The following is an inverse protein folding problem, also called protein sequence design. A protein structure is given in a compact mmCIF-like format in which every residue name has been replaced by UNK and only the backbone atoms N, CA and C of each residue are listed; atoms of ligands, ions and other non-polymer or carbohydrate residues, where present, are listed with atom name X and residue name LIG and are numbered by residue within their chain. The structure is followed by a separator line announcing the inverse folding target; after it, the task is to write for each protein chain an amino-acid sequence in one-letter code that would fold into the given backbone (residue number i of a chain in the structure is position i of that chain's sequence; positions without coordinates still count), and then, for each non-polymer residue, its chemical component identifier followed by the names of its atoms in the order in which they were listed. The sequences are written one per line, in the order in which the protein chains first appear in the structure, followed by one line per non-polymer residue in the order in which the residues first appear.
data_IF_528619209275
#
_entry.id   IF_528619209275
#
_cell.length_a   1.000
_cell.length_b   1.000
_cell.length_c   1.000
_cell.angle_alpha   90.00
_cell.angle_beta   90.00
_cell.angle_gamma   90.00
#
_symmetry.space_group_name_H-M   'P 1'
#
loop_
_entity.id
_entity.type
_entity.pdbx_description
1 polymer ?
#
# COMPACT_ATOMS: atom_id res chain seq x y z
N UNK A 1 -39.94 -45.70 0.18
CA UNK A 1 -38.83 -44.41 0.33
C UNK A 1 -38.26 -44.36 -0.66
N UNK A 2 -38.66 -42.85 -1.17
CA UNK A 2 -37.88 -42.15 -2.26
C UNK A 2 -36.40 -41.25 -1.18
N UNK A 3 -35.59 -41.48 -1.73
CA UNK A 3 -34.49 -40.71 -1.28
C UNK A 3 -34.15 -39.11 -1.87
N UNK A 4 -33.96 -38.09 -0.43
CA UNK A 4 -33.55 -36.79 -1.11
C UNK A 4 -32.96 -36.78 -1.66
N UNK A 5 -32.97 -35.60 -2.74
CA UNK A 5 -31.88 -35.31 -3.62
C UNK A 5 -30.94 -34.55 -2.93
N UNK A 6 -29.57 -34.82 -2.94
CA UNK A 6 -27.93 -34.95 -2.67
C UNK A 6 -27.60 -33.29 -3.23
N UNK A 7 -28.16 -31.76 -2.51
CA UNK A 7 -27.84 -30.36 -2.88
C UNK A 7 -26.79 -30.08 -2.31
N UNK A 8 -25.55 -31.22 -2.02
CA UNK A 8 -24.27 -30.77 -1.19
C UNK A 8 -23.26 -30.40 -2.62
N UNK A 9 -23.51 -30.25 -3.99
CA UNK A 9 -22.59 -30.14 -4.54
C UNK A 9 -22.13 -29.07 -5.79
N UNK A 10 -23.61 -28.13 -5.52
CA UNK A 10 -23.86 -27.25 -6.69
C UNK A 10 -22.97 -25.35 -6.43
N UNK A 11 -23.08 -25.27 -4.99
CA UNK A 11 -22.69 -23.80 -4.92
C UNK A 11 -20.87 -24.14 -4.55
N UNK A 12 -19.69 -24.59 -4.82
CA UNK A 12 -18.57 -24.93 -4.51
C UNK A 12 -18.20 -24.44 -6.21
N UNK A 13 -18.44 -25.09 -7.07
CA UNK A 13 -17.99 -25.81 -8.32
C UNK A 13 -18.27 -23.91 -9.46
N UNK A 14 -18.60 -23.47 -8.89
CA UNK A 14 -18.74 -21.70 -9.82
C UNK A 14 -17.65 -20.90 -9.83
N UNK A 15 -16.59 -21.25 -9.32
CA UNK A 15 -15.64 -20.33 -8.92
C UNK A 15 -14.40 -21.25 -9.90
N UNK A 16 -14.80 -20.86 -11.53
CA UNK A 16 -14.15 -21.70 -12.51
C UNK A 16 -12.79 -21.23 -12.76
N UNK A 17 -12.00 -21.98 -13.01
CA UNK A 17 -9.90 -21.35 -12.73
C UNK A 17 -9.78 -20.86 -14.14
N UNK A 18 -10.52 -20.12 -14.61
CA UNK A 18 -9.98 -19.07 -15.72
C UNK A 18 -9.47 -18.49 -15.10
N UNK A 19 -8.08 -18.34 -15.93
CA UNK A 19 -7.04 -17.43 -15.79
C UNK A 19 -7.65 -15.92 -15.27
N UNK A 20 -8.02 -15.59 -13.93
CA UNK A 20 -8.24 -14.37 -14.16
C UNK A 20 -7.49 -13.21 -13.86
N UNK A 21 -7.86 -12.24 -15.01
CA UNK A 21 -6.88 -10.97 -14.87
C UNK A 21 -6.70 -10.47 -13.38
N UNK A 22 -5.72 -10.16 -13.23
CA UNK A 22 -5.30 -9.60 -12.00
C UNK A 22 -6.11 -7.88 -11.76
N UNK A 23 -6.28 -7.59 -10.55
CA UNK A 23 -6.97 -6.53 -10.04
C UNK A 23 -6.23 -5.78 -10.02
N UNK A 24 -5.93 -4.36 -10.82
CA UNK A 24 -4.68 -3.26 -10.85
C UNK A 24 -4.69 -2.90 -9.36
N UNK A 25 -5.40 -2.94 -8.53
CA UNK A 25 -5.52 -2.03 -7.29
C UNK A 25 -4.33 -2.99 -6.47
N UNK A 26 -4.53 -4.21 -6.35
CA UNK A 26 -3.60 -4.96 -5.64
C UNK A 26 -2.16 -5.36 -6.18
N UNK A 27 -0.97 -4.71 -4.88
CA UNK A 27 -0.16 -4.83 -5.52
C UNK A 27 0.96 -5.54 -4.28
N UNK A 28 2.42 -5.70 -4.71
CA UNK A 28 3.03 -5.89 -3.60
C UNK A 28 4.98 -5.23 -4.07
N UNK A 29 5.55 -5.00 -2.98
CA UNK A 29 6.73 -4.44 -3.48
C UNK A 29 7.23 -5.81 -3.66
N UNK A 30 8.48 -5.75 -4.83
CA UNK A 30 9.35 -6.42 -5.10
C UNK A 30 9.11 -8.34 -5.24
N UNK A 31 7.84 -8.28 -5.85
CA UNK A 31 7.18 -9.39 -6.73
C UNK A 31 8.35 -10.52 -7.12
N UNK A 32 8.69 -9.87 -8.30
CA UNK A 32 9.71 -9.89 -9.15
C UNK A 32 10.58 -11.20 -8.45
N UNK A 33 11.26 -11.18 -7.09
CA UNK A 33 11.92 -12.22 -6.67
C UNK A 33 11.06 -13.65 -6.61
N UNK A 34 10.15 -13.84 -6.51
CA UNK A 34 8.90 -14.88 -6.64
C UNK A 34 7.77 -14.73 -7.40
N UNK A 35 8.47 -14.67 -8.97
CA UNK A 35 6.60 -14.88 -9.94
C UNK A 35 5.91 -15.94 -9.74
N UNK A 36 6.31 -16.79 -9.25
CA UNK A 36 4.98 -17.93 -9.03
C UNK A 36 4.39 -17.90 -8.07
N UNK A 37 4.64 -17.29 -7.05
CA UNK A 37 4.06 -16.76 -5.57
C UNK A 37 2.75 -15.20 -6.24
N UNK A 38 3.58 -14.31 -7.05
CA UNK A 38 3.11 -13.37 -7.45
C UNK A 38 1.80 -13.78 -8.14
N UNK A 39 1.93 -14.73 -9.08
CA UNK A 39 1.26 -15.20 -10.25
C UNK A 39 -0.22 -15.82 -9.58
N UNK A 40 0.46 -16.77 -7.96
CA UNK A 40 -0.51 -17.40 -7.04
C UNK A 40 -1.52 -16.54 -6.28
N UNK A 41 -1.36 -15.34 -5.69
CA UNK A 41 -1.94 -14.04 -5.53
C UNK A 41 -2.10 -13.01 -6.21
N UNK A 42 -2.50 -13.33 -7.50
CA UNK A 42 -3.45 -12.50 -9.08
C UNK A 42 -2.92 -11.37 -8.47
N UNK A 43 -1.42 -10.48 -8.65
CA UNK A 43 -1.35 -9.33 -8.00
C UNK A 43 -1.13 -8.51 -9.54
N UNK A 44 -2.05 -7.95 -9.70
CA UNK A 44 -2.33 -6.82 -10.31
C UNK A 44 -1.07 -5.75 -10.62
N UNK A 45 -0.28 -5.58 -9.65
CA UNK A 45 1.08 -4.83 -9.75
C UNK A 45 2.40 -5.33 -9.14
N UNK A 46 3.80 -4.52 -9.34
CA UNK A 46 4.24 -4.64 -8.44
C UNK A 46 5.62 -3.44 -8.66
N UNK A 47 6.18 -3.37 -7.73
CA UNK A 47 7.11 -2.02 -7.21
C UNK A 47 8.77 -2.59 -7.07
N UNK A 48 9.14 -1.88 -8.31
CA UNK A 48 10.79 -2.30 -8.70
C UNK A 48 11.64 -1.06 -8.24
N UNK A 49 12.78 -1.33 -6.91
CA UNK A 49 13.53 -0.21 -7.13
C UNK A 49 14.44 -0.34 -7.95
N UNK A 50 15.24 1.06 -8.41
CA UNK A 50 16.37 1.39 -9.14
C UNK A 50 17.32 2.49 -8.53
N UNK A 51 18.12 1.64 -7.87
CA UNK A 51 19.00 2.40 -6.93
C UNK A 51 19.51 2.91 -8.26
N UNK A 52 20.22 4.57 -8.33
CA UNK A 52 20.58 5.42 -9.41
C UNK A 52 22.31 4.95 -8.90
N UNK A 53 22.32 5.12 -7.73
CA UNK A 53 24.10 4.65 -7.40
C UNK A 53 24.47 3.40 -8.27
N UNK A 54 23.60 2.46 -8.00
CA UNK A 54 24.07 0.88 -8.58
C UNK A 54 23.47 0.77 -10.20
N UNK A 55 22.52 1.78 -10.76
CA UNK A 55 22.58 1.77 -11.84
C UNK A 55 23.99 2.44 -12.85
N UNK A 56 24.54 3.49 -12.23
CA UNK A 56 25.36 4.57 -12.92
C UNK A 56 26.14 4.73 -11.60
N UNK A 57 27.49 3.59 -11.74
CA UNK A 57 28.03 4.10 -10.32
C UNK A 57 29.27 4.69 -10.56
N UNK A 58 29.33 5.52 -11.31
CA UNK A 58 30.16 6.36 -12.58
C UNK A 58 29.68 7.59 -13.58
N UNK A 59 30.05 8.72 -13.51
CA UNK A 59 29.19 9.56 -14.79
C UNK A 59 29.95 9.07 -15.57
N UNK A 60 30.66 8.38 -16.32
CA UNK A 60 31.13 7.22 -17.47
C UNK A 60 30.80 5.68 -17.33
N UNK A 61 30.04 5.92 -16.43
CA UNK A 61 29.95 3.80 -16.18
C UNK A 61 28.71 3.56 -17.31
N UNK A 62 28.90 2.55 -17.96
CA UNK A 62 27.98 1.66 -18.55
C UNK A 62 26.73 1.22 -17.29
N UNK A 63 25.57 1.44 -18.04
CA UNK A 63 24.07 1.01 -17.08
C UNK A 63 24.54 -0.11 -16.66
N UNK A 64 23.99 -0.54 -15.25
CA UNK A 64 24.19 -1.89 -14.71
C UNK A 64 22.77 -2.34 -14.95
N UNK A 65 23.17 -3.37 -16.16
CA UNK A 65 21.42 -4.66 -16.42
C UNK A 65 21.21 -5.41 -15.64
N UNK A 66 22.12 -5.58 -14.44
CA UNK A 66 22.09 -6.36 -13.41
C UNK A 66 21.24 -6.37 -12.33
N UNK A 67 20.92 -4.86 -12.22
CA UNK A 67 20.32 -3.91 -10.64
C UNK A 67 18.73 -4.42 -11.16
N UNK A 68 18.07 -4.36 -12.20
CA UNK A 68 17.30 -4.47 -12.96
C UNK A 68 17.29 -5.27 -14.08
N UNK A 69 16.65 -6.35 -13.86
CA UNK A 69 16.68 -7.52 -15.03
C UNK A 69 15.44 -7.15 -16.25
N UNK A 70 15.99 -7.46 -17.70
CA UNK A 70 14.83 -7.58 -18.32
C UNK A 70 13.65 -8.50 -18.28
N UNK A 71 14.30 -9.75 -17.93
CA UNK A 71 13.62 -11.31 -17.55
C UNK A 71 12.47 -10.45 -16.23
N UNK A 72 12.94 -9.38 -15.20
CA UNK A 72 11.92 -9.70 -14.32
C UNK A 72 10.27 -8.73 -15.35
N UNK A 73 10.61 -7.72 -15.80
CA UNK A 73 10.08 -7.11 -16.45
C UNK A 73 9.06 -7.74 -17.64
N UNK A 74 9.39 -8.62 -18.28
CA UNK A 74 9.28 -9.52 -19.40
C UNK A 74 8.05 -10.61 -18.38
N UNK A 75 8.43 -10.92 -17.65
CA UNK A 75 7.60 -12.07 -16.84
C UNK A 75 6.25 -10.79 -15.99
N UNK A 76 6.62 -10.11 -15.81
CA UNK A 76 5.49 -9.14 -15.08
C UNK A 76 4.54 -9.17 -16.35
N UNK A 77 4.78 -8.49 -17.59
CA UNK A 77 4.47 -8.33 -18.93
C UNK A 77 3.46 -9.24 -19.51
N UNK A 78 3.95 -10.59 -18.95
CA UNK A 78 3.38 -11.87 -19.32
C UNK A 78 2.30 -12.29 -18.55
N UNK A 79 2.14 -11.88 -17.61
CA UNK A 79 1.16 -12.34 -16.19
C UNK A 79 0.22 -10.90 -15.85
N UNK A 80 0.52 -9.97 -17.12
CA UNK A 80 -0.48 -8.93 -16.71
C UNK A 80 -0.42 -7.91 -15.38
N UNK A 81 0.70 -8.09 -14.55
CA UNK A 81 1.71 -6.78 -13.79
C UNK A 81 2.38 -5.81 -14.24
N UNK A 82 1.65 -4.87 -13.78
CA UNK A 82 2.14 -3.48 -14.17
C UNK A 82 3.10 -3.22 -13.10
N UNK A 83 4.77 -3.20 -13.59
CA UNK A 83 5.47 -2.75 -13.11
C UNK A 83 5.50 -0.91 -12.80
N UNK A 84 6.00 -0.49 -11.85
CA UNK A 84 6.13 0.56 -10.77
C UNK A 84 7.49 0.78 -10.66
N UNK A 85 7.95 1.62 -10.69
CA UNK A 85 9.63 2.29 -10.67
C UNK A 85 10.08 2.87 -9.71
N UNK A 86 10.47 2.54 -8.63
CA UNK A 86 11.15 4.14 -7.68
C UNK A 86 12.50 4.15 -7.34
N UNK A 87 12.63 5.46 -7.89
CA UNK A 87 13.93 6.04 -8.30
C UNK A 87 14.57 6.55 -7.16
N UNK A 88 15.64 6.03 -6.76
CA UNK A 88 16.78 6.52 -5.31
C UNK A 88 17.85 6.39 -5.04
N UNK A 89 18.77 7.25 -4.66
CA UNK A 89 20.17 6.70 -4.71
C UNK A 89 20.79 7.33 -5.12
N UNK A 90 20.96 8.63 -4.76
CA UNK A 90 22.13 9.85 -5.48
C UNK A 90 23.54 8.78 -5.49
N UNK A 91 24.30 8.66 -6.59
CA UNK A 91 25.70 8.45 -6.44
C UNK A 91 26.32 9.45 -6.37
N UNK A 92 27.69 9.09 -5.15
CA UNK A 92 28.10 9.82 -4.97
C UNK A 92 29.00 10.97 -6.20
N UNK A 93 29.35 10.60 -7.25
CA UNK A 93 29.74 11.33 -8.23
C UNK A 93 28.49 12.31 -8.49
N UNK A 94 27.61 12.19 -8.23
CA UNK A 94 26.31 13.00 -8.56
C UNK A 94 26.21 14.46 -7.50
N UNK A 95 27.13 14.16 -6.30
CA UNK A 95 26.07 14.64 -4.89
C UNK A 95 27.52 15.39 -4.51
N UNK A 96 27.56 16.43 -3.88
CA UNK A 96 28.38 16.93 -2.83
C UNK A 96 28.21 16.63 -1.02
N UNK A 97 26.52 16.18 -1.29
CA UNK A 97 26.06 15.70 0.09
C UNK A 97 26.52 13.94 0.29
N UNK A 98 25.58 13.40 0.99
CA UNK A 98 25.99 11.64 1.57
C UNK A 98 25.56 10.49 0.33
N UNK A 99 26.09 9.80 0.55
CA UNK A 99 26.03 9.03 -0.44
C UNK A 99 24.29 8.36 -0.35
N UNK A 100 23.98 8.37 -2.14
CA UNK A 100 22.36 7.94 -1.41
C UNK A 100 21.10 8.57 -1.13
N UNK A 101 21.78 9.56 -0.09
CA UNK A 101 20.78 10.90 0.36
C UNK A 101 20.68 12.20 -0.52
N UNK A 102 21.84 12.07 -1.09
CA UNK A 102 22.32 13.90 -1.10
C UNK A 102 21.65 14.16 -2.55
N UNK A 103 20.90 15.90 -2.27
CA UNK A 103 20.42 16.20 -2.76
C UNK A 103 21.66 16.13 -4.38
N UNK A 104 20.87 15.58 -5.90
CA UNK A 104 22.20 15.79 -6.91
C UNK A 104 22.76 16.63 -7.53
N UNK A 105 23.33 17.21 -7.80
CA UNK A 105 24.61 18.23 -8.24
C UNK A 105 23.70 18.49 -9.80
N UNK A 106 23.57 20.15 -10.12
CA UNK A 106 22.97 20.76 -11.18
C UNK A 106 21.77 20.57 -10.68
N UNK A 107 21.33 20.59 -9.85
CA UNK A 107 19.66 19.92 -9.74
C UNK A 107 18.82 21.28 -10.37
N UNK A 108 19.27 21.99 -9.73
CA UNK A 108 18.52 23.86 -10.77
C UNK A 108 19.10 24.60 -11.67
N UNK A 109 20.09 23.75 -12.53
CA UNK A 109 20.12 24.04 -13.79
C UNK A 109 19.20 23.44 -14.65
N UNK A 110 19.09 24.19 -16.06
CA UNK A 110 17.74 23.73 -17.42
C UNK A 110 18.11 21.92 -17.21
N UNK A 111 17.06 21.71 -17.67
CA UNK A 111 17.11 20.02 -17.80
C UNK A 111 17.53 19.80 -18.92
N UNK A 112 17.99 20.50 -19.62
CA UNK A 112 18.96 20.12 -21.41
C UNK A 112 20.42 20.79 -20.50
N UNK A 113 20.70 21.43 -19.41
CA UNK A 113 22.40 21.06 -19.23
C UNK A 113 22.81 20.09 -19.16
N UNK A 114 24.02 19.96 -19.43
CA UNK A 114 24.64 18.23 -19.31
C UNK A 114 25.09 18.29 -17.79
N UNK A 115 25.21 19.45 -16.59
CA UNK A 115 25.48 19.66 -15.93
C UNK A 115 24.53 18.62 -14.60
N UNK A 116 23.41 18.97 -15.43
CA UNK A 116 22.29 18.58 -14.22
C UNK A 116 22.53 17.79 -13.93
N UNK A 117 22.82 16.67 -13.33
CA UNK A 117 22.74 15.23 -13.46
C UNK A 117 21.80 14.22 -13.19
N UNK A 118 20.61 14.75 -12.34
CA UNK A 118 19.40 13.94 -12.08
C UNK A 118 18.83 14.44 -13.06
N UNK A 119 19.17 15.36 -14.10
CA UNK A 119 18.03 15.41 -15.50
C UNK A 119 18.36 14.56 -16.34
N UNK A 120 19.72 14.24 -16.45
CA UNK A 120 20.99 13.52 -17.59
C UNK A 120 20.28 11.86 -16.95
N UNK A 121 20.34 11.70 -15.90
CA UNK A 121 19.92 10.43 -15.45
C UNK A 121 18.52 9.50 -15.36
N UNK A 122 17.50 10.31 -15.28
CA UNK A 122 16.41 10.40 -15.68
C UNK A 122 16.11 10.04 -17.14
N UNK A 123 16.77 11.10 -18.09
CA UNK A 123 16.35 11.14 -19.35
C UNK A 123 16.45 9.43 -19.90
N UNK A 124 17.89 9.12 -19.25
CA UNK A 124 18.57 7.77 -19.85
C UNK A 124 17.60 6.66 -19.39
N UNK A 125 17.36 6.60 -18.09
CA UNK A 125 16.41 6.16 -17.28
C UNK A 125 14.77 6.00 -18.37
N UNK A 126 14.31 6.73 -17.82
CA UNK A 126 12.67 6.77 -18.63
C UNK A 126 13.17 6.02 -20.28
N UNK A 127 13.96 6.33 -20.92
CA UNK A 127 13.78 6.22 -22.18
C UNK A 127 14.17 5.13 -22.45
N UNK A 128 15.79 4.39 -21.81
CA UNK A 128 15.50 2.94 -21.25
C UNK A 128 14.37 1.77 -21.45
N UNK A 129 13.16 2.23 -20.72
CA UNK A 129 12.49 1.33 -20.09
C UNK A 129 11.31 2.52 -20.78
N UNK A 130 11.06 3.18 -21.29
CA UNK A 130 9.60 3.50 -22.50
C UNK A 130 9.06 2.30 -22.90
N UNK A 131 7.41 1.92 -22.71
CA UNK A 131 7.03 0.90 -23.05
C UNK A 131 6.44 -0.22 -22.13
N UNK A 132 7.62 -0.44 -21.43
CA UNK A 132 7.40 -1.59 -20.26
C UNK A 132 7.27 -0.80 -18.92
N UNK A 133 7.84 0.31 -18.73
CA UNK A 133 7.70 0.80 -17.03
C UNK A 133 6.91 2.15 -17.88
N UNK A 134 5.96 2.95 -17.16
CA UNK A 134 5.15 4.04 -17.82
C UNK A 134 5.15 4.55 -16.17
N UNK A 135 4.72 4.05 -15.14
CA UNK A 135 4.74 4.84 -13.75
C UNK A 135 6.16 4.69 -13.16
N UNK A 136 6.42 5.83 -12.17
CA UNK A 136 7.43 5.99 -11.27
C UNK A 136 7.15 7.10 -10.73
N UNK A 137 7.97 6.34 -9.58
CA UNK A 137 8.00 6.78 -7.72
C UNK A 137 9.14 7.66 -7.74
N UNK A 138 9.00 9.21 -7.58
CA UNK A 138 10.35 10.09 -7.16
C UNK A 138 10.33 9.84 -5.82
N UNK A 139 11.99 9.05 -5.66
CA UNK A 139 12.24 9.30 -4.63
C UNK A 139 11.32 8.26 -2.95
N UNK A 140 12.22 7.92 -2.13
CA UNK A 140 11.63 7.71 -1.22
C UNK A 140 11.79 8.09 0.37
N UNK A 141 10.58 8.58 0.89
CA UNK A 141 9.95 8.99 2.33
C UNK A 141 11.21 10.34 2.58
N UNK A 142 11.32 11.57 1.88
CA UNK A 142 11.59 12.79 1.78
C UNK A 142 11.24 13.75 3.18
N UNK A 143 9.88 12.91 3.69
CA UNK A 143 9.38 13.74 4.90
C UNK A 143 10.34 12.77 6.24
N UNK A 144 10.93 11.88 6.06
CA UNK A 144 11.87 11.13 7.14
C UNK A 144 13.37 11.80 6.97
N UNK A 145 13.26 13.27 7.71
CA UNK A 145 14.35 14.09 8.21
C UNK A 145 15.13 13.95 9.39
N UNK A 146 16.47 14.37 9.45
CA UNK A 146 17.33 14.43 10.76
C UNK A 146 16.33 15.26 11.76
N UNK A 147 16.44 15.14 13.04
CA UNK A 147 17.46 13.78 13.48
C UNK A 147 16.58 12.33 13.49
N UNK A 148 15.91 11.98 12.47
CA UNK A 148 15.14 10.69 12.93
C UNK A 148 15.86 9.67 11.95
N UNK A 149 15.87 8.41 12.18
CA UNK A 149 16.32 7.13 12.07
C UNK A 149 16.05 7.08 10.34
N UNK A 150 17.05 6.65 9.72
CA UNK A 150 16.34 6.00 8.48
C UNK A 150 16.28 7.34 7.31
N UNK A 151 17.19 8.39 7.70
CA UNK A 151 16.76 9.79 6.55
C UNK A 151 17.12 9.59 5.07
N UNK A 152 16.12 9.27 4.30
CA UNK A 152 16.36 8.82 2.65
C UNK A 152 16.48 9.98 2.24
N UNK A 153 16.34 10.91 2.29
CA UNK A 153 16.76 12.53 1.34
C UNK A 153 16.79 13.62 2.51
N UNK A 154 18.29 14.25 1.85
CA UNK A 154 19.35 15.39 2.63
C UNK A 154 18.87 16.59 2.47
N UNK A 155 17.74 16.80 1.57
CA UNK A 155 17.17 17.91 0.97
C UNK A 155 16.11 18.78 1.29
N UNK A 156 15.89 19.76 1.50
CA UNK A 156 14.61 20.72 1.78
C UNK A 156 13.36 19.97 1.01
N UNK A 157 11.93 20.55 1.49
CA UNK A 157 11.32 20.54 0.98
C UNK A 157 11.31 21.24 -1.09
N UNK A 158 11.78 22.19 -0.78
CA UNK A 158 12.25 23.12 -2.18
C UNK A 158 12.99 22.18 -2.90
N UNK A 159 14.06 21.54 -2.43
CA UNK A 159 15.03 20.85 -3.41
C UNK A 159 14.21 19.09 -3.88
N UNK A 160 13.32 18.81 -2.80
CA UNK A 160 12.26 17.53 -3.11
C UNK A 160 11.34 17.95 -4.69
N UNK A 161 10.71 18.96 -4.39
CA UNK A 161 9.91 19.66 -5.46
C UNK A 161 10.81 20.34 -6.59
N UNK A 162 11.44 20.78 -6.45
CA UNK A 162 12.59 20.78 -7.68
C UNK A 162 12.84 19.12 -8.24
N UNK A 163 13.63 18.30 -7.61
CA UNK A 163 13.81 16.90 -8.32
C UNK A 163 12.48 16.35 -8.91
N UNK A 164 10.96 15.94 -8.05
CA UNK A 164 10.10 15.98 -8.77
C UNK A 164 9.61 16.75 -9.99
N UNK A 165 10.16 17.89 -10.21
CA UNK A 165 9.51 19.15 -11.37
C UNK A 165 10.52 18.79 -12.57
N UNK A 166 12.14 18.56 -12.02
CA UNK A 166 12.96 17.98 -13.22
C UNK A 166 12.39 16.23 -14.10
N UNK A 167 12.04 15.41 -13.12
CA UNK A 167 11.98 14.23 -13.19
C UNK A 167 10.45 14.00 -14.24
N UNK A 168 9.24 15.12 -13.67
CA UNK A 168 8.44 15.15 -14.54
C UNK A 168 8.70 15.55 -16.11
N UNK A 169 8.93 16.50 -16.34
CA UNK A 169 9.64 17.47 -17.57
C UNK A 169 10.34 16.26 -18.11
N UNK A 170 11.56 15.91 -17.88
CA UNK A 170 12.48 14.91 -18.49
C UNK A 170 11.72 13.91 -18.59
N UNK A 171 10.67 12.87 -17.82
CA UNK A 171 10.15 11.89 -18.35
C UNK A 171 8.65 11.99 -19.38
N UNK A 172 8.20 13.14 -18.94
CA UNK A 172 6.95 13.11 -20.36
C UNK A 172 7.49 13.65 -21.69
N UNK A 173 8.94 14.13 -22.09
CA UNK A 173 9.59 14.43 -22.79
C UNK A 173 9.85 13.65 -23.66
N UNK A 174 10.61 11.73 -22.89
CA UNK A 174 11.13 10.77 -23.46
C UNK A 174 9.88 9.81 -23.36
N UNK A 175 9.25 9.73 -22.76
CA UNK A 175 7.86 8.77 -22.38
C UNK A 175 6.32 9.62 -22.11
N UNK A 176 5.67 10.08 -23.29
CA UNK A 176 4.80 11.31 -22.91
C UNK A 176 3.58 10.61 -22.23
N UNK A 177 3.59 9.00 -22.19
CA UNK A 177 2.48 7.94 -21.42
C UNK A 177 3.22 8.29 -20.15
N UNK A 178 4.32 8.21 -19.61
CA UNK A 178 4.88 8.65 -18.48
C UNK A 178 4.20 9.28 -17.07
N UNK A 179 4.25 8.43 -16.21
CA UNK A 179 3.00 9.00 -14.55
C UNK A 179 4.18 8.74 -13.69
N UNK A 180 4.12 10.42 -13.40
CA UNK A 180 4.86 10.35 -12.10
C UNK A 180 3.95 10.15 -10.72
N UNK A 181 4.45 9.84 -9.58
CA UNK A 181 4.35 9.72 -8.66
C UNK A 181 5.50 10.44 -7.45
N UNK A 182 4.69 10.78 -6.21
CA UNK A 182 5.46 11.68 -4.91
C UNK A 182 6.00 10.30 -4.55
N UNK A 183 6.84 11.01 -3.97
CA UNK A 183 7.40 9.44 -3.19
C UNK A 183 6.31 9.27 -1.74
N UNK A 184 6.51 7.52 -1.22
CA UNK A 184 5.88 7.32 -0.20
C UNK A 184 6.24 8.16 0.95
N UNK A 185 4.81 9.00 1.27
CA UNK A 185 5.22 9.70 2.33
C UNK A 185 4.72 8.84 4.04
N UNK A 186 5.10 9.38 4.65
CA UNK A 186 4.83 8.46 6.03
C UNK A 186 3.83 9.06 6.98
N UNK A 187 3.89 10.42 6.89
CA UNK A 187 2.71 11.05 8.15
C UNK A 187 3.48 10.92 9.66
N UNK A 188 3.93 9.68 9.62
CA UNK A 188 4.05 9.88 11.25
C UNK A 188 5.09 10.64 11.71
N UNK A 189 6.64 11.41 10.77
CA UNK A 189 7.70 12.23 11.50
C UNK A 189 7.14 13.58 11.45
N UNK A 190 5.89 13.38 10.20
CA UNK A 190 5.35 15.09 10.46
C UNK A 190 4.40 15.39 11.92
N UNK A 191 4.10 14.34 12.03
CA UNK A 191 3.07 14.36 13.65
C UNK A 191 3.99 14.01 14.86
N UNK A 192 4.90 13.13 14.34
CA UNK A 192 6.01 13.18 15.94
C UNK A 192 6.41 14.52 16.11
N UNK A 193 7.04 15.39 15.22
CA UNK A 193 7.70 16.98 15.04
C UNK A 193 6.70 18.12 15.21
N UNK A 194 5.30 18.04 15.08
CA UNK A 194 4.38 19.01 14.91
C UNK A 194 4.49 19.60 13.80
N UNK A 195 4.83 19.16 12.48
CA UNK A 195 4.96 19.67 11.43
C UNK A 195 3.61 19.56 10.49
N UNK A 196 3.34 20.87 9.62
CA UNK A 196 2.34 20.67 8.66
C UNK A 196 2.38 18.79 7.67
N UNK A 197 1.74 18.49 7.65
CA UNK A 197 1.96 17.38 6.19
C UNK A 197 2.98 17.45 5.64
N UNK A 198 3.68 16.70 4.96
CA UNK A 198 4.75 17.00 4.03
C UNK A 198 3.94 17.24 2.80
N UNK A 199 3.04 16.37 2.46
CA UNK A 199 2.45 17.09 1.33
C UNK A 199 1.84 18.33 0.91
N UNK A 200 1.18 18.75 1.97
CA UNK A 200 0.85 20.31 2.18
C UNK A 200 2.40 21.23 1.87
N UNK A 201 3.54 21.14 2.71
CA UNK A 201 4.36 21.66 2.55
C UNK A 201 4.82 21.76 0.55
N UNK A 202 4.83 20.63 0.25
CA UNK A 202 5.20 20.30 -0.86
C UNK A 202 4.09 20.83 -2.21
N UNK A 203 3.13 21.23 -1.57
CA UNK A 203 1.88 21.92 -2.67
C UNK A 203 2.42 23.65 -2.22
N UNK A 204 2.83 23.92 -0.72
CA UNK A 204 2.95 25.33 -0.97
C UNK A 204 3.90 26.05 -1.44
N UNK A 205 5.37 24.71 -1.85
CA UNK A 205 6.53 24.89 -2.27
C UNK A 205 6.15 24.88 -4.07
N UNK A 206 4.89 24.10 -4.45
CA UNK A 206 5.36 24.02 -5.73
C UNK A 206 4.20 25.64 -6.42
N UNK A 207 3.63 25.92 -5.23
CA UNK A 207 2.84 27.28 -5.97
C UNK A 207 3.66 28.64 -5.65
N UNK A 208 4.61 28.26 -5.69
CA UNK A 208 5.49 29.67 -5.35
C UNK A 208 6.17 29.53 -7.20
N UNK A 209 5.88 28.53 -7.69
CA UNK A 209 6.67 28.11 -9.29
C UNK A 209 4.96 28.35 -9.83
N UNK A 210 5.03 29.49 -11.11
CA UNK A 210 3.76 30.23 -11.95
C UNK A 210 4.15 29.33 -12.52
N UNK A 211 4.63 27.81 -13.29
CA UNK A 211 4.45 27.31 -14.35
C UNK A 211 3.37 25.79 -13.35
N UNK A 212 2.94 25.75 -11.97
CA UNK A 212 2.94 24.75 -11.49
C UNK A 212 1.52 23.95 -11.64
N UNK A 213 1.06 24.96 -11.46
CA UNK A 213 -0.43 25.03 -12.06
C UNK A 213 -1.30 24.02 -13.19
N UNK A 214 -0.71 24.88 -14.08
CA UNK A 214 -1.05 24.62 -15.27
C UNK A 214 -0.07 22.88 -15.92
N UNK A 215 0.95 22.43 -14.81
CA UNK A 215 1.35 20.92 -15.06
C UNK A 215 0.81 20.02 -14.01
N UNK A 216 0.00 20.53 -13.02
CA UNK A 216 -0.80 19.51 -12.05
C UNK A 216 0.01 19.63 -10.97
N UNK A 217 0.68 20.30 -10.66
CA UNK A 217 1.78 20.46 -9.70
C UNK A 217 3.32 19.44 -9.95
N UNK A 218 3.29 19.19 -11.18
CA UNK A 218 4.54 18.05 -11.39
C UNK A 218 4.25 16.70 -11.01
N UNK A 219 3.15 16.51 -10.44
CA UNK A 219 3.03 15.08 -10.41
C UNK A 219 1.22 14.48 -10.51
N UNK A 220 1.52 13.48 -11.04
CA UNK A 220 0.17 12.70 -11.38
C UNK A 220 -0.44 11.67 -10.56
N UNK A 221 0.12 11.10 -9.44
CA UNK A 221 -0.44 10.65 -8.26
C UNK A 221 0.29 11.01 -7.07
N UNK A 222 -0.18 11.27 -6.10
CA UNK A 222 0.11 10.90 -4.81
C UNK A 222 0.26 9.17 -4.05
N UNK A 223 1.25 9.25 -3.19
CA UNK A 223 1.58 7.74 -2.42
C UNK A 223 1.92 7.95 -0.95
N UNK A 224 1.89 6.66 -0.05
CA UNK A 224 1.63 6.45 1.47
C UNK A 224 2.14 5.40 1.66
N UNK A 225 3.02 5.50 2.79
CA UNK A 225 3.57 4.54 3.49
C UNK A 225 2.98 4.33 4.68
N UNK A 226 2.45 3.38 5.25
CA UNK A 226 1.51 3.36 6.64
C UNK A 226 1.76 1.84 7.21
N UNK A 227 1.98 2.11 8.76
CA UNK A 227 2.44 0.25 8.83
C UNK A 227 1.71 0.51 10.15
N UNK A 228 1.58 -0.74 11.13
CA UNK A 228 1.38 -1.00 12.09
C UNK A 228 0.18 -0.97 12.67
N UNK A 229 -0.63 0.00 12.32
CA UNK A 229 -2.02 0.37 12.90
C UNK A 229 -2.75 0.37 11.81
N UNK A 230 -4.20 -0.57 11.46
CA UNK A 230 -5.28 -0.19 10.40
C UNK A 230 -6.10 0.94 10.77
N UNK A 231 -6.21 1.41 11.93
CA UNK A 231 -7.05 2.62 11.95
C UNK A 231 -6.54 3.93 11.44
N UNK A 232 -4.85 3.86 11.37
CA UNK A 232 -4.24 4.92 10.69
C UNK A 232 -4.01 4.67 9.16
N UNK A 233 -4.18 3.10 8.50
CA UNK A 233 -4.37 3.38 7.14
C UNK A 233 -5.84 4.31 6.43
N UNK A 234 -6.94 3.81 7.37
CA UNK A 234 -8.21 4.81 7.03
C UNK A 234 -7.49 6.64 6.97
N UNK A 235 -7.15 6.67 8.24
CA UNK A 235 -7.08 7.96 9.25
C UNK A 235 -6.29 9.16 8.15
N UNK A 236 -5.31 8.13 8.00
CA UNK A 236 -3.86 9.14 7.32
C UNK A 236 -4.90 9.44 5.62
N UNK A 237 -5.33 8.20 5.10
CA UNK A 237 -5.31 8.38 3.56
C UNK A 237 -6.61 9.73 3.37
N UNK A 238 -7.46 9.95 4.36
CA UNK A 238 -8.12 10.75 4.50
C UNK A 238 -7.75 11.88 4.49
N UNK A 239 -7.16 12.22 5.95
CA UNK A 239 -6.31 13.44 5.53
C UNK A 239 -5.46 13.75 4.45
N UNK A 240 -4.53 13.07 3.62
CA UNK A 240 -4.11 13.15 2.45
C UNK A 240 -5.01 13.32 1.06
N UNK A 241 -6.03 13.16 0.83
CA UNK A 241 -7.75 13.14 0.58
C UNK A 241 -8.03 14.28 0.36
N UNK A 242 -7.91 15.17 1.95
CA UNK A 242 -8.22 15.71 2.30
C UNK A 242 -7.86 17.40 1.88
N UNK A 243 -6.50 17.19 1.91
CA UNK A 243 -5.53 17.88 1.62
C UNK A 243 -5.17 18.34 -0.12
N UNK A 244 -5.23 16.64 -0.66
CA UNK A 244 -5.59 17.28 -1.85
C UNK A 244 -7.01 18.16 -2.30
N UNK A 245 -7.81 17.99 -2.02
CA UNK A 245 -9.20 18.27 -1.66
C UNK A 245 -8.76 19.85 -2.26
N UNK A 246 -8.87 20.48 -0.68
CA UNK A 246 -8.95 21.89 -0.21
C UNK A 246 -7.36 22.31 -1.29
N UNK A 247 -6.51 21.78 -1.80
CA UNK A 247 -5.79 22.15 -2.91
C UNK A 247 -6.31 22.64 -4.48
N UNK A 248 -7.89 21.94 -4.29
CA UNK A 248 -8.22 21.76 -5.55
C UNK A 248 -7.76 20.72 -6.68
N UNK A 249 -6.89 19.51 -6.13
CA UNK A 249 -6.66 18.73 -6.58
C UNK A 249 -6.82 17.44 -6.68
N UNK A 250 -7.27 16.47 -7.94
CA UNK A 250 -7.51 15.38 -8.41
C UNK A 250 -6.91 14.41 -8.43
N UNK A 251 -5.81 14.30 -8.17
CA UNK A 251 -5.11 13.06 -8.28
C UNK A 251 -5.35 12.05 -7.81
N UNK A 252 -5.22 10.54 -7.77
CA UNK A 252 -5.11 9.32 -7.02
C UNK A 252 -4.12 9.30 -6.07
N UNK A 253 -4.47 8.59 -5.19
CA UNK A 253 -4.05 8.17 -3.99
C UNK A 253 -3.21 6.79 -4.09
N UNK A 254 -2.38 6.32 -3.87
CA UNK A 254 -2.00 4.87 -3.48
C UNK A 254 -1.15 4.91 -2.19
N UNK A 255 -1.72 3.51 -1.33
CA UNK A 255 -0.51 3.15 -0.39
C UNK A 255 0.28 2.24 -0.96
N UNK A 256 1.24 2.66 -1.13
CA UNK A 256 2.21 1.72 -2.28
C UNK A 256 3.41 1.22 -1.15
N UNK A 257 3.10 0.91 0.04
CA UNK A 257 3.50 0.62 1.06
C UNK A 257 2.75 0.37 2.25
N UNK A 258 2.35 -1.05 3.14
CA UNK A 258 1.54 -1.41 4.28
C UNK A 258 1.67 -2.29 5.07
N UNK A 259 2.10 -3.07 6.13
CA UNK A 259 2.52 -3.86 6.51
C UNK A 259 2.59 -3.71 8.21
N UNK A 260 2.48 -5.25 8.71
CA UNK A 260 2.73 -4.93 10.59
C UNK A 260 3.69 -5.97 10.58
N UNK A 261 5.22 -5.70 10.64
CA UNK A 261 5.79 -6.49 10.78
C UNK A 261 5.70 -7.86 12.03
N UNK A 262 5.82 -9.27 12.35
CA UNK A 262 6.01 -10.09 13.03
C UNK A 262 7.20 -9.95 13.86
N UNK A 263 6.88 -9.70 15.19
CA UNK A 263 7.95 -9.07 16.51
C UNK A 263 7.98 -11.09 16.50
N UNK A 264 7.11 -12.07 16.58
CA UNK A 264 6.99 -13.14 17.04
C UNK A 264 7.33 -14.56 16.33
N UNK A 265 8.07 -14.27 15.12
CA UNK A 265 7.95 -15.19 14.31
C UNK A 265 8.85 -16.06 14.73
N UNK A 266 8.83 -17.75 14.77
CA UNK A 266 10.22 -17.73 15.65
C UNK A 266 10.60 -18.73 14.54
N UNK A 267 11.14 -18.17 13.50
CA UNK A 267 12.01 -18.74 12.36
C UNK A 267 12.57 -17.47 12.19
N UNK A 268 12.28 -16.08 12.02
CA UNK A 268 12.76 -15.10 11.98
C UNK A 268 12.53 -14.17 13.16
N UNK A 269 12.97 -14.06 14.55
CA UNK A 269 12.80 -13.48 16.04
C UNK A 269 13.40 -12.40 15.67
N UNK A 270 12.46 -10.99 15.67
CA UNK A 270 12.92 -10.06 15.99
C UNK A 270 13.36 -9.59 17.52
N UNK A 271 14.74 -8.79 17.67
CA UNK A 271 15.16 -8.43 18.76
C UNK A 271 14.73 -7.15 18.98
N UNK A 272 14.33 -6.84 20.22
CA UNK A 272 13.50 -5.73 21.15
C UNK A 272 12.83 -4.87 19.84
N UNK A 273 11.59 -5.47 19.57
CA UNK A 273 10.76 -4.90 18.51
C UNK A 273 9.88 -3.72 19.51
N UNK A 274 9.61 -2.45 18.54
CA UNK A 274 8.98 -1.61 18.93
C UNK A 274 7.48 -1.94 19.55
N UNK A 275 6.58 -2.97 17.78
CA UNK A 275 5.32 -2.69 18.34
C UNK A 275 5.72 -4.42 18.08
N UNK A 276 4.43 -5.14 19.12
CA UNK A 276 4.65 -6.42 19.36
C UNK A 276 3.17 -6.96 18.55
N UNK A 277 3.75 -7.81 17.29
CA UNK A 277 2.65 -8.21 16.20
C UNK A 277 2.63 -10.12 16.27
N UNK A 278 1.81 -10.69 16.31
CA UNK A 278 1.80 -11.69 15.94
C UNK A 278 1.57 -12.19 14.35
N UNK A 279 1.88 -13.22 13.99
CA UNK A 279 2.15 -13.78 12.91
C UNK A 279 0.40 -13.81 12.40
N UNK A 280 -0.30 -14.03 12.86
CA UNK A 280 -1.91 -13.94 13.16
C UNK A 280 -2.27 -12.54 12.97
N UNK A 281 -1.88 -11.55 13.78
CA UNK A 281 -2.30 -9.90 13.16
C UNK A 281 -1.84 -9.62 12.27
N UNK A 282 -0.37 -10.13 11.91
CA UNK A 282 0.10 -9.34 9.93
C UNK A 282 -1.28 -10.16 9.40
N UNK A 283 -1.55 -10.90 9.32
CA UNK A 283 -2.23 -11.54 8.33
C UNK A 283 -3.99 -10.92 8.61
N UNK A 284 -4.17 -10.59 9.30
CA UNK A 284 -5.45 -9.85 10.04
C UNK A 284 -5.37 -8.06 10.01
N UNK A 285 -3.93 -7.95 10.06
CA UNK A 285 -3.84 -6.27 9.44
C UNK A 285 -3.91 -5.97 7.77
N UNK A 286 -3.46 -7.26 7.46
CA UNK A 286 -3.50 -7.07 5.69
C UNK A 286 -4.93 -7.57 5.52
N UNK A 287 -5.64 -7.90 5.81
CA UNK A 287 -7.11 -7.53 5.28
C UNK A 287 -7.85 -6.40 5.91
N UNK A 288 -7.46 -6.34 7.16
CA UNK A 288 -8.25 -4.75 7.54
C UNK A 288 -7.31 -3.95 7.30
N UNK A 289 -6.55 -3.37 6.92
CA UNK A 289 -5.85 -2.42 6.09
C UNK A 289 -6.32 -2.17 4.31
N UNK A 290 -6.36 -3.49 3.80
CA UNK A 290 -6.52 -3.34 2.45
C UNK A 290 -8.27 -2.57 2.57
N UNK A 291 -8.84 -3.17 3.23
CA UNK A 291 -10.80 -2.72 3.61
C UNK A 291 -10.54 -1.18 3.74
N UNK A 292 -9.84 -1.06 4.52
CA UNK A 292 -9.73 0.59 5.05
C UNK A 292 -8.87 1.29 4.21
N UNK A 293 -8.15 0.79 3.56
CA UNK A 293 -7.36 1.99 1.93
C UNK A 293 -8.38 2.25 1.37
N UNK A 294 -9.53 0.71 1.32
CA UNK A 294 -10.40 0.84 -0.16
C UNK A 294 -11.36 1.98 0.43
N UNK A 295 -11.87 2.05 1.61
CA UNK A 295 -12.94 2.80 2.30
C UNK A 295 -12.63 4.16 2.44
N UNK A 296 -11.09 3.88 2.69
CA UNK A 296 -10.58 5.40 2.55
C UNK A 296 -10.46 6.51 1.23
N UNK A 297 -10.70 5.41 0.36
CA UNK A 297 -10.31 5.48 -1.63
C UNK A 297 -9.10 5.84 -1.86
N UNK A 298 -8.34 4.96 -1.13
CA UNK A 298 -7.09 4.50 -1.64
C UNK A 298 -7.39 3.87 -3.51
N UNK A 299 -6.63 4.06 -4.63
CA UNK A 299 -6.65 4.01 -5.38
C UNK A 299 -6.20 2.14 -5.51
N UNK A 300 -4.88 2.32 -5.41
CA UNK A 300 -4.08 1.15 -5.25
C UNK A 300 -3.61 0.44 -4.16
N UNK A 301 -2.84 -0.43 -3.56
CA UNK A 301 -2.48 -0.79 -2.64
C UNK A 301 -1.40 -1.87 -2.55
N UNK A 302 -0.34 -1.88 -1.70
CA UNK A 302 0.44 -2.95 -1.84
C UNK A 302 1.05 -3.28 -0.39
N UNK A 303 1.60 -4.27 -0.05
CA UNK A 303 2.14 -4.88 0.49
C UNK A 303 3.60 -4.52 0.46
N UNK A 304 4.46 -4.37 1.39
CA UNK A 304 5.72 -4.77 1.72
C UNK A 304 5.78 -5.34 2.40
N UNK A 305 6.59 -6.45 2.64
CA UNK A 305 7.22 -6.92 0.79
C UNK A 305 6.66 -8.55 0.71
N UNK A 306 6.84 -9.24 -0.47
CA UNK A 306 6.13 -10.23 -0.84
C UNK A 306 7.31 -11.01 -0.16
N UNK A 307 8.72 -11.40 -0.47
CA UNK A 307 9.12 -12.33 0.21
C UNK A 307 10.73 -11.95 0.82
N UNK A 308 11.52 -11.95 1.99
CA UNK A 308 12.59 -12.03 2.99
C UNK A 308 13.39 -11.85 1.63
N UNK A 309 13.89 -11.26 0.59
CA UNK A 309 15.11 -11.21 0.04
C UNK A 309 16.19 -10.11 -0.02
N UNK A 310 17.07 -9.69 0.22
CA UNK A 310 17.87 -10.72 1.23
C UNK A 310 17.35 -11.13 2.54
N UNK A 311 17.51 -12.63 2.76
CA UNK A 311 17.14 -12.51 4.69
C UNK A 311 17.31 -11.32 5.25
N UNK A 312 16.16 -11.33 6.05
CA UNK A 312 16.39 -10.13 7.63
C UNK A 312 18.13 -10.88 8.28
N UNK A 313 18.45 -9.51 8.15
CA UNK A 313 19.44 -9.48 9.51
C UNK A 313 19.27 -10.53 10.71
N UNK A 314 20.03 -10.92 11.66
CA UNK A 314 19.23 -11.48 12.95
C UNK A 314 19.11 -10.29 13.95
N UNK A 315 18.00 -10.13 14.15
CA UNK A 315 17.41 -9.07 15.05
C UNK A 315 16.93 -7.79 14.28
N UNK A 316 16.61 -8.25 13.01
CA UNK A 316 15.71 -7.54 12.37
C UNK A 316 14.16 -7.61 12.02
N UNK A 317 13.75 -6.64 11.80
CA UNK A 317 11.88 -6.84 11.44
C UNK A 317 12.09 -7.90 9.75
N UNK A 318 11.29 -8.91 10.08
CA UNK A 318 10.94 -9.32 8.94
C UNK A 318 9.89 -8.94 8.19
N UNK A 319 10.31 -8.62 7.12
CA UNK A 319 8.92 -8.01 6.31
C UNK A 319 8.02 -8.90 5.13
N UNK A 320 8.76 -9.49 5.27
CA UNK A 320 8.17 -10.64 4.08
C UNK A 320 6.76 -11.65 4.37
N UNK A 321 5.97 -12.01 3.19
CA UNK A 321 4.89 -13.02 2.98
C UNK A 321 5.13 -13.99 3.60
N UNK A 322 6.64 -14.58 2.50
CA UNK A 322 7.59 -15.81 2.37
C UNK A 322 8.52 -14.87 3.36
N UNK A 323 9.21 -16.37 4.35
CA UNK A 323 10.27 -16.21 4.50
C UNK A 323 11.85 -16.85 3.51
N UNK A 324 12.92 -16.12 4.02
CA UNK A 324 14.07 -16.25 2.63
C UNK A 324 14.47 -17.93 2.45
N UNK A 325 13.54 -18.94 3.13
CA UNK A 325 13.43 -20.50 2.88
C UNK A 325 11.95 -20.81 1.92
N UNK A 326 11.59 -19.91 1.53
CA UNK A 326 10.36 -20.26 1.12
C UNK A 326 8.64 -20.30 1.70
N UNK A 327 9.05 -20.71 3.03
CA UNK A 327 8.20 -20.67 3.65
C UNK A 327 6.89 -19.51 3.53
N UNK A 328 5.69 -19.45 3.82
CA UNK A 328 4.68 -18.82 3.80
C UNK A 328 4.39 -18.57 5.16
N UNK A 329 4.10 -17.17 5.57
CA UNK A 329 3.61 -16.44 6.82
C UNK A 329 2.00 -16.57 6.58
N UNK A 330 1.48 -16.69 7.70
CA UNK A 330 -0.49 -16.38 7.51
C UNK A 330 -0.58 -15.31 6.82
N UNK A 331 0.07 -14.46 6.58
CA UNK A 331 -0.38 -12.74 5.93
C UNK A 331 -0.02 -13.29 4.48
N UNK A 332 0.07 -14.48 4.05
CA UNK A 332 0.32 -14.81 2.68
C UNK A 332 -1.08 -15.34 2.12
N UNK A 333 -1.54 -16.52 2.59
CA UNK A 333 -3.03 -16.76 2.82
C UNK A 333 -4.38 -15.45 2.58
N UNK A 334 -3.63 -14.40 3.65
CA UNK A 334 -4.83 -13.54 4.01
C UNK A 334 -4.70 -12.53 2.41
N UNK A 335 -3.69 -12.33 1.92
CA UNK A 335 -3.40 -11.23 0.44
C UNK A 335 -4.08 -12.16 -0.58
N UNK A 336 -4.07 -13.60 -0.68
CA UNK A 336 -4.40 -14.24 -1.21
C UNK A 336 -6.55 -14.19 -1.55
N UNK A 337 -6.35 -14.03 0.14
CA UNK A 337 -8.35 -14.21 0.30
C UNK A 337 -8.34 -12.39 0.13
N UNK A 338 -7.64 -11.38 -0.03
CA UNK A 338 -7.91 -10.20 -0.36
C UNK A 338 -8.06 -9.80 -1.86
N UNK A 339 -7.18 -10.38 -2.61
CA UNK A 339 -6.98 -10.31 -4.09
C UNK A 339 -8.17 -11.22 -4.40
N UNK A 340 -8.41 -12.58 -4.00
CA UNK A 340 -9.79 -12.92 -4.60
C UNK A 340 -11.42 -12.45 -4.20
N UNK A 341 -11.66 -11.62 -3.08
CA UNK A 341 -12.75 -11.54 -2.17
C UNK A 341 -12.65 -9.67 -2.42
N UNK A 342 -11.80 -9.22 -2.71
CA UNK A 342 -11.82 -7.54 -2.67
C UNK A 342 -11.65 -6.83 -4.07
N UNK A 343 -10.98 -8.38 -5.27
CA UNK A 343 -11.81 -7.33 -6.29
C UNK A 343 -12.66 -6.81 -6.96
N UNK A 344 -12.62 -6.37 -8.06
CA UNK A 344 -13.77 -5.57 -8.84
C UNK A 344 -14.71 -4.63 -8.15
N UNK A 345 -14.07 -4.13 -6.90
CA UNK A 345 -15.08 -2.91 -5.75
C UNK A 345 -14.27 -1.64 -6.64
N UNK A 346 -16.27 -1.67 -6.64
CA UNK A 346 -17.12 -0.41 -7.56
C UNK A 346 -16.51 0.78 -6.57
N UNK A 347 -16.84 0.82 -5.13
CA UNK A 347 -16.90 1.70 -4.18
C UNK A 347 -17.25 0.89 -2.63
N UNK A 348 -16.68 1.76 -1.66
CA UNK A 348 -16.23 0.98 -0.86
C UNK A 348 -16.67 2.28 0.38
N UNK A 349 -17.37 1.50 2.15
CA UNK A 349 -17.91 2.20 2.63
C UNK A 349 -17.76 1.65 4.31
N UNK A 350 -16.77 2.57 5.14
CA UNK A 350 -16.70 2.23 6.65
C UNK A 350 -18.05 2.93 7.53
N UNK A 351 -18.22 1.57 8.45
CA UNK A 351 -19.15 2.02 9.48
C UNK A 351 -18.33 1.64 10.24
N UNK A 352 -18.47 2.73 11.40
CA UNK A 352 -17.73 2.32 12.82
C UNK A 352 -18.42 2.37 13.97
N UNK A 353 -18.41 1.85 14.86
CA UNK A 353 -18.95 1.72 16.39
C UNK A 353 -17.93 2.15 17.32
N UNK A 354 -18.48 2.07 18.61
CA UNK A 354 -17.16 1.75 19.29
C UNK A 354 -16.85 0.65 19.75
N UNK A 355 -17.06 -0.45 19.31
CA UNK A 355 -16.80 -1.74 19.37
C UNK A 355 -16.89 -2.66 18.39
N UNK A 356 -17.18 -2.40 16.66
CA UNK A 356 -16.79 -2.75 15.73
C UNK A 356 -16.38 -1.77 14.61
N UNK A 357 -15.55 -2.39 13.56
CA UNK A 357 -15.74 -1.86 12.39
C UNK A 357 -16.07 -2.77 10.88
N UNK A 358 -17.18 -2.07 10.18
CA UNK A 358 -17.72 -2.50 8.90
C UNK A 358 -17.32 -2.02 7.60
N UNK A 359 -16.68 -2.51 7.01
CA UNK A 359 -16.06 -1.91 5.64
C UNK A 359 -16.85 -2.87 4.36
N UNK A 360 -18.15 -2.33 4.05
CA UNK A 360 -18.49 -2.67 2.94
C UNK A 360 -18.66 -2.43 1.86
N UNK A 361 -17.47 -3.58 0.36
CA UNK A 361 -17.42 -3.35 -0.78
C UNK A 361 -18.58 -3.80 -1.61
N UNK A 362 -19.27 -2.59 -2.55
CA UNK A 362 -19.83 -3.12 -3.68
C UNK A 362 -18.97 -3.30 -4.88
N UNK A 363 -18.93 -4.62 -5.27
CA UNK A 363 -18.81 -5.60 -6.80
C UNK A 363 -19.30 -5.63 -7.34
N UNK A 364 -20.19 -4.88 -7.75
CA UNK A 364 -21.62 -5.22 -9.31
C UNK A 364 -22.70 -5.58 -8.50
N UNK A 365 -22.68 -7.14 -8.94
CA UNK A 365 -23.20 -8.31 -8.86
C UNK A 365 -23.17 -8.94 -6.99
N UNK A 366 -22.21 -8.47 -6.49
CA UNK A 366 -21.93 -9.08 -5.30
C UNK A 366 -21.29 -7.94 -4.37
N UNK A 367 -21.93 -8.54 -2.98
CA UNK A 367 -21.77 -7.27 -1.62
C UNK A 367 -20.48 -8.03 -1.12
N UNK A 368 -19.54 -7.59 -0.71
CA UNK A 368 -18.63 -8.10 0.39
C UNK A 368 -18.50 -7.16 1.69
N UNK A 369 -18.17 -7.62 2.66
CA UNK A 369 -18.82 -7.02 4.05
C UNK A 369 -17.52 -7.44 4.97
N UNK A 370 -16.66 -6.96 5.02
CA UNK A 370 -15.41 -7.16 6.18
C UNK A 370 -15.45 -6.60 7.45
N UNK A 371 -15.40 -7.49 8.40
CA UNK A 371 -16.15 -7.22 9.80
C UNK A 371 -15.06 -7.56 10.72
N UNK A 372 -15.03 -6.67 11.74
CA UNK A 372 -14.00 -7.19 13.36
C UNK A 372 -14.16 -6.34 14.37
N UNK A 373 -13.59 -6.54 15.34
CA UNK A 373 -13.90 -6.37 16.79
C UNK A 373 -12.93 -5.12 17.02
N UNK A 374 -12.87 -4.05 17.48
CA UNK A 374 -11.93 -2.94 18.10
C UNK A 374 -11.68 -3.19 19.26
N UNK A 375 -11.79 -4.06 20.10
CA UNK A 375 -11.18 -3.95 21.41
C UNK A 375 -11.00 -5.62 21.96
N UNK A 376 -10.27 -5.79 22.87
CA UNK A 376 -10.02 -7.14 23.11
C UNK A 376 -11.28 -8.04 23.40
N UNK A 377 -12.02 -7.06 23.54
CA UNK A 377 -13.47 -8.27 23.91
C UNK A 377 -14.41 -8.88 22.65
N UNK A 378 -14.42 -9.61 22.69
CA UNK A 378 -15.63 -10.09 21.38
C UNK A 378 -17.09 -10.24 21.37
N UNK A 379 -17.45 -9.66 19.71
CA UNK A 379 -18.20 -8.66 20.01
C UNK A 379 -19.80 -9.50 19.33
N UNK A 380 -20.67 -10.50 19.65
CA UNK A 380 -21.74 -10.59 18.75
C UNK A 380 -22.39 -9.05 17.80
N UNK A 381 -22.17 -9.64 16.88
CA UNK A 381 -22.98 -8.88 15.51
C UNK A 381 -24.07 -9.53 15.41
N UNK A 382 -24.93 -8.35 14.78
CA UNK A 382 -26.36 -8.90 13.90
C UNK A 382 -26.55 -7.91 12.61
N UNK A 383 -26.55 -8.57 11.86
CA UNK A 383 -26.31 -7.45 10.60
C UNK A 383 -27.80 -7.84 9.39
N UNK A 384 -28.25 -6.83 9.39
CA UNK A 384 -29.19 -7.39 8.25
C UNK A 384 -28.69 -7.89 7.01
N UNK A 385 -29.33 -9.04 6.53
CA UNK A 385 -29.51 -9.64 5.40
C UNK A 385 -29.86 -9.76 4.10
N UNK A 386 -28.58 -9.31 2.86
CA UNK A 386 -29.06 -8.81 1.92
C UNK A 386 -30.13 -10.07 0.82
N UNK A 387 -29.15 -11.04 1.50
CA UNK A 387 -29.71 -12.47 0.76
C UNK A 387 -30.25 -13.44 1.56
N UNK A 388 -30.54 -14.59 1.44
CA UNK A 388 -31.29 -15.68 2.63
C UNK A 388 -29.62 -16.24 2.60
N UNK A 389 -29.11 -16.27 2.01
CA UNK A 389 -27.64 -17.31 2.29
C UNK A 389 -26.60 -16.75 1.39
N UNK A 390 -25.70 -16.60 2.27
CA UNK A 390 -24.05 -16.19 1.85
C UNK A 390 -23.36 -17.15 2.14
N UNK A 391 -21.88 -16.21 2.46
CA UNK A 391 -20.29 -17.34 2.96
C UNK A 391 -19.80 -16.47 3.35
N UNK A 392 -19.53 -17.23 4.55
CA UNK A 392 -18.88 -16.28 5.03
C UNK A 392 -17.32 -16.73 4.75
N UNK A 393 -15.87 -15.70 4.76
CA UNK A 393 -14.84 -16.13 5.05
C UNK A 393 -14.02 -16.00 6.28
N UNK A 394 -13.21 -17.03 6.00
CA UNK A 394 -11.73 -16.78 6.91
C UNK A 394 -10.37 -15.73 6.47
N UNK A 395 -9.80 -15.38 7.25
CA UNK A 395 -8.76 -14.74 6.82
C UNK A 395 -7.23 -15.50 5.94
N UNK A 396 -7.67 -16.86 6.16
CA UNK A 396 -6.86 -18.04 5.56
C UNK A 396 -7.80 -18.41 4.21
N UNK A 397 -8.87 -17.51 3.88
CA UNK A 397 -9.45 -18.07 2.69
C UNK A 397 -10.32 -19.22 2.73
N UNK A 398 -10.34 -19.92 4.46
CA UNK A 398 -11.25 -21.30 4.44
C UNK A 398 -12.50 -20.26 4.36
N UNK A 399 -13.91 -21.10 3.54
CA UNK A 399 -15.07 -20.88 3.56
C UNK A 399 -15.99 -21.65 4.12
N UNK A 400 -17.37 -20.75 4.77
CA UNK A 400 -18.68 -21.65 4.94
C UNK A 400 -19.77 -20.72 4.73
N UNK A 401 -20.68 -21.57 4.28
CA UNK A 401 -22.05 -20.89 4.20
C UNK A 401 -22.82 -20.76 5.23
N UNK A 402 -23.34 -19.74 5.32
CA UNK A 402 -24.19 -18.92 6.72
C UNK A 402 -25.87 -19.22 5.56
N UNK A 403 -26.92 -19.35 6.88
CA UNK A 403 -28.34 -18.90 6.32
C UNK A 403 -28.78 -17.91 7.45
N UNK A 404 -29.41 -16.77 6.46
CA UNK A 404 -29.91 -15.74 7.69
C UNK A 404 -30.87 -16.09 8.45
N UNK A 405 -31.36 -15.90 9.94
CA UNK A 405 -32.57 -15.86 10.32
C UNK A 405 -33.16 -14.70 10.77
N UNK A 406 -34.74 -14.43 10.01
CA UNK A 406 -35.38 -13.41 10.80
C UNK A 406 -35.05 -12.40 9.55
N UNK A 407 -34.12 -12.56 8.75
CA UNK A 407 -33.78 -11.37 7.51
C UNK A 407 -32.28 -10.98 8.50
N UNK A 408 -31.88 -11.72 8.95
CA UNK A 408 -30.44 -11.16 9.91
C UNK A 408 -29.51 -12.23 9.73
N UNK A 409 -28.08 -12.15 9.45
CA UNK A 409 -27.35 -12.99 10.37
C UNK A 409 -26.63 -12.67 11.22
N UNK A 410 -26.15 -13.74 12.18
CA UNK A 410 -25.91 -13.84 13.95
C UNK A 410 -24.56 -14.21 14.16
N UNK A 411 -23.34 -13.75 14.33
CA UNK A 411 -22.25 -14.24 14.71
C UNK A 411 -21.39 -13.32 15.71
N UNK A 412 -20.48 -14.05 16.33
CA UNK A 412 -19.34 -13.53 16.93
C UNK A 412 -18.02 -13.07 16.36
N UNK A 413 -17.58 -11.82 16.42
CA UNK A 413 -16.27 -11.29 16.16
C UNK A 413 -15.35 -12.21 17.21
N UNK A 414 -14.15 -12.30 17.48
CA UNK A 414 -12.95 -12.56 18.18
C UNK A 414 -12.97 -11.02 18.12
N UNK A 415 -12.32 -10.80 19.81
CA UNK A 415 -11.80 -10.07 20.39
C UNK A 415 -10.37 -9.67 19.85
N UNK A 416 -9.45 -8.10 19.65
CA UNK A 416 -8.48 -8.47 19.42
C UNK A 416 -7.40 -8.35 20.67
N UNK A 417 -6.14 -9.20 19.97
CA UNK A 417 -5.15 -8.92 20.73
C UNK A 417 -4.53 -7.34 20.93
N UNK A 418 -4.79 -7.00 22.37
CA UNK A 418 -4.33 -5.28 22.34
C UNK A 418 -2.91 -5.69 23.65
N UNK A 419 -1.77 -6.34 23.06
CA UNK A 419 -0.51 -6.60 23.77
C UNK A 419 1.06 -5.22 22.86
N UNK A 420 0.24 -4.63 21.97
CA UNK A 420 1.23 -3.61 21.48
C UNK A 420 1.49 -2.30 22.50
N UNK A 421 2.45 -2.59 22.96
CA UNK A 421 2.90 -0.99 23.94
C UNK A 421 2.33 0.26 23.69
N UNK A 422 2.55 0.60 22.27
CA UNK A 422 2.24 2.24 21.53
C UNK A 422 0.89 1.74 21.27
N UNK A 423 0.61 1.31 20.65
CA UNK A 423 -1.09 1.55 20.18
C UNK A 423 -2.12 0.72 20.69
N UNK A 424 -1.58 -0.30 21.76
CA UNK A 424 -2.83 -1.32 22.26
C UNK A 424 -3.28 -2.35 21.66
N UNK A 425 -4.72 -2.22 20.98
CA UNK A 425 -5.13 -2.43 19.93
C UNK A 425 -4.83 -2.08 18.21
N UNK A 426 -3.74 -2.09 18.22
CA UNK A 426 -3.26 -1.54 16.94
C UNK A 426 -3.89 -2.36 15.41
N UNK A 427 -4.42 -3.66 15.79
CA UNK A 427 -5.10 -4.58 14.89
C UNK A 427 -6.04 -4.91 15.37
N UNK A 428 -7.06 -5.01 14.95
CA UNK A 428 -8.75 -5.71 15.39
C UNK A 428 -8.53 -6.88 15.92
N UNK A 429 -9.63 -7.53 15.71
CA UNK A 429 -10.08 -8.76 16.00
C UNK A 429 -9.78 -9.65 15.09
N UNK A 430 -9.54 -11.12 14.42
CA UNK A 430 -9.71 -11.63 13.39
C UNK A 430 -10.69 -11.30 12.72
N UNK A 431 -10.58 -10.35 11.16
CA UNK A 431 -11.68 -10.42 10.26
C UNK A 431 -12.48 -11.70 9.76
N UNK A 432 -14.10 -11.23 9.49
CA UNK A 432 -14.87 -12.23 9.13
C UNK A 432 -15.18 -11.20 7.63
N UNK A 433 -15.35 -11.96 7.04
CA UNK A 433 -15.53 -11.79 5.70
C UNK A 433 -16.81 -12.41 5.29
N UNK A 434 -17.99 -11.89 5.01
CA UNK A 434 -19.78 -11.94 4.54
C UNK A 434 -19.45 -11.76 3.03
N UNK A 435 -19.86 -12.47 1.99
CA UNK A 435 -20.25 -12.55 0.68
C UNK A 435 -21.44 -12.69 0.44
N UNK A 436 -22.34 -12.10 -0.33
CA UNK A 436 -23.76 -11.79 -0.80
C UNK A 436 -23.81 -12.01 -1.95
N UNK A 437 -24.55 -12.69 -3.05
CA UNK A 437 -24.16 -12.85 -4.31
C UNK A 437 -25.99 -11.72 -5.04
N UNK A 438 -25.99 -10.38 -4.34
CA UNK A 438 -26.13 -9.14 -4.86
C UNK A 438 -25.75 -7.76 -4.76
N UNK A 439 -25.78 -6.84 -5.48
CA UNK A 439 -25.45 -5.53 -5.61
C UNK A 439 -25.42 -4.92 -3.96
N UNK A 440 -24.68 -4.08 -3.79
CA UNK A 440 -24.69 -3.32 -2.24
C UNK A 440 -25.73 -2.34 -2.51
N UNK A 441 -26.44 -2.38 -1.48
CA UNK A 441 -27.86 -1.34 -1.49
C UNK A 441 -26.79 -0.10 -0.51
N UNK A 442 -25.86 0.52 -0.99
CA UNK A 442 -25.02 1.80 -0.33
C UNK A 442 -26.25 2.68 -0.98
N UNK A 443 -27.18 3.46 0.19
CA UNK A 443 -27.66 4.30 -0.17
C UNK A 443 -27.26 5.53 0.78
N UNK A 444 -27.02 6.79 -0.51
CA UNK A 444 -26.41 8.22 0.52
C UNK A 444 -25.16 7.76 0.72
N UNK A 445 -23.67 7.64 -0.15
CA UNK A 445 -22.64 8.21 0.69
C UNK A 445 -22.36 9.41 1.27
N UNK A 446 -22.43 9.80 2.44
CA UNK A 446 -21.94 10.90 3.40
C UNK A 446 -21.01 10.09 4.31
N UNK A 447 -19.71 10.30 4.08
CA UNK A 447 -18.81 9.69 5.29
C UNK A 447 -19.19 10.34 6.63
N UNK A 448 -19.64 9.77 7.62
CA UNK A 448 -19.71 10.25 9.11
C UNK A 448 -18.54 10.90 9.46
N UNK A 449 -18.42 12.22 9.58
CA UNK A 449 -17.42 12.83 10.13
C UNK A 449 -16.63 12.13 11.36
N UNK A 450 -15.81 11.52 11.12
CA UNK A 450 -14.71 11.16 12.38
C UNK A 450 -14.32 12.54 13.33
N UNK A 451 -14.92 12.74 14.26
CA UNK A 451 -14.37 13.69 15.04
C UNK A 451 -12.88 13.51 15.26
N UNK A 452 -12.28 15.04 15.02
CA UNK A 452 -10.79 15.16 15.88
C UNK A 452 -10.55 14.69 16.85
N UNK A 453 -9.84 13.58 16.57
CA UNK A 453 -8.58 13.30 17.76
C UNK A 453 -7.80 14.62 17.92
N UNK A 454 -8.08 14.73 19.52
CA UNK A 454 -7.29 15.39 19.91
C UNK A 454 -6.30 14.76 20.52
N UNK A 455 -5.03 15.26 19.79
CA UNK A 455 -3.25 14.42 21.04
C UNK A 455 -3.85 14.77 22.24
N UNK A 456 -4.07 13.31 22.87
CA UNK A 456 -3.83 12.90 24.22
C UNK A 456 -2.39 13.55 24.59
N UNK A 457 -2.16 14.48 25.46
CA UNK A 457 -1.05 15.27 26.00
C UNK A 457 -0.68 14.57 27.24
N UNK A 458 0.62 13.75 26.88
CA UNK A 458 1.27 12.79 27.51
C UNK A 458 1.61 13.79 29.14
N UNK A 459 0.93 14.09 29.98
CA UNK A 459 1.50 14.63 31.33
C UNK A 459 2.37 13.37 31.91
N UNK A 460 4.06 13.93 31.76
CA UNK A 460 5.04 13.64 32.42
C UNK A 460 4.89 13.88 33.88
N UNK A 461 4.70 12.43 34.61
CA UNK A 461 5.47 12.61 35.84
C UNK A 461 6.63 11.73 35.97
#
# INVERSE_FOLDING_TARGET
MQAAPDLGASAAEAFNDSIQTPDPRFGAVEAFYDSQAAQDLNLGWERILFYWAELQSSQNADWNIFQVQDGWLADAAKHGRQVVGLIEKTPQWATDGRLGTGVPRGLYLPIDDPNNSWAGFVRTLVKRYAGRIDHWIIWNEPDVQAPDFGVQFDGTVADYYRLVKVAYQVAKQENPNAVIHLAGLTYYHDTEHHRPAYLQRFINEARKDPTSVAQHYYFDIATLHIYFNSDEVYNVTQIMRNILRQNGLKQPLWINETNAQPSNDPLNPWRDPTHIVSLDQQADFLVESFAMGLAAGADRLAVYKLIDVPPPLPGWPPDGLIRSNGSHRPAYDALKTITTYFRNTRSARLVRTGSTDIVTLDRGSQTTRIMWARSASSVTLSLPALTQQAILVAVDGTTRPITAIGNRYKFTLPGAKCDDPTYGCAVGGSPIILIEDTPARIVGGRSIVVSTVTPQSKTTK
#
